data_IF_330200822268
#
_entry.id   IF_330200822268
#
_cell.length_a   1.000
_cell.length_b   1.000
_cell.length_c   1.000
_cell.angle_alpha   90.00
_cell.angle_beta   90.00
_cell.angle_gamma   90.00
#
_symmetry.space_group_name_H-M   'P 1'
#
loop_
_entity.id
_entity.type
_entity.pdbx_description
1 polymer ?
#
# COMPACT_ATOMS: atom_id res chain seq x y z
N UNK A 1 -21.43 -2.06 -12.52
CA UNK A 1 -20.77 -1.09 -13.17
C UNK A 1 -19.31 -0.73 -12.53
N UNK A 2 -18.23 -2.10 -13.79
CA UNK A 2 -16.84 -1.68 -13.30
C UNK A 2 -16.43 0.11 -13.45
N UNK A 3 -15.74 0.51 -11.98
CA UNK A 3 -15.41 1.44 -12.03
C UNK A 3 -13.86 1.78 -12.07
N UNK A 4 -13.55 2.50 -13.12
CA UNK A 4 -11.94 2.89 -13.66
C UNK A 4 -11.45 3.18 -12.34
N UNK A 5 -10.46 2.63 -11.47
CA UNK A 5 -9.25 2.97 -10.72
C UNK A 5 -8.22 4.41 -11.08
N UNK A 6 -8.63 4.27 -12.16
CA UNK A 6 -7.92 5.87 -12.52
C UNK A 6 -8.50 7.20 -11.99
N UNK A 7 -10.33 7.10 -12.43
CA UNK A 7 -11.04 7.94 -11.97
C UNK A 7 -11.00 8.52 -9.95
N UNK A 8 -10.70 7.26 -9.94
CA UNK A 8 -11.44 6.65 -8.04
C UNK A 8 -10.35 7.66 -7.02
N UNK A 9 -8.82 7.13 -8.08
CA UNK A 9 -7.86 7.09 -6.85
C UNK A 9 -7.37 8.07 -6.62
N UNK A 10 -7.88 9.19 -7.65
CA UNK A 10 -6.92 10.52 -6.87
C UNK A 10 -7.66 11.13 -6.01
N UNK A 11 -9.23 10.86 -6.00
CA UNK A 11 -9.71 11.04 -4.48
C UNK A 11 -9.41 10.66 -3.40
N UNK A 12 -9.39 9.37 -3.72
CA UNK A 12 -8.89 8.39 -2.02
C UNK A 12 -7.30 8.47 -1.63
N UNK A 13 -6.28 9.27 -2.89
CA UNK A 13 -4.93 8.63 -2.94
C UNK A 13 -4.41 10.12 -1.07
N UNK A 14 -5.11 11.14 -0.64
CA UNK A 14 -5.16 11.78 0.50
C UNK A 14 -5.22 11.07 1.40
N UNK A 15 -6.35 10.33 1.63
CA UNK A 15 -6.78 9.26 2.81
C UNK A 15 -5.93 7.90 3.16
N UNK A 16 -5.34 7.67 1.90
CA UNK A 16 -3.76 6.12 1.77
C UNK A 16 -2.36 7.16 2.51
N UNK A 17 -2.75 8.37 2.45
CA UNK A 17 -1.54 8.88 3.08
C UNK A 17 -1.87 8.99 4.38
N UNK A 18 -2.96 9.59 4.83
CA UNK A 18 -3.30 10.06 6.04
C UNK A 18 -2.91 9.48 7.37
N UNK A 19 -2.39 9.90 8.33
CA UNK A 19 -1.89 9.02 9.71
C UNK A 19 -2.84 8.42 10.17
N UNK A 20 -4.38 8.52 9.86
CA UNK A 20 -5.30 7.77 10.45
C UNK A 20 -5.57 6.22 9.91
N UNK A 21 -4.82 5.51 10.59
CA UNK A 21 -5.26 3.64 10.48
C UNK A 21 -6.90 3.56 9.37
N UNK A 22 -7.37 4.31 10.44
CA UNK A 22 -8.80 3.74 9.69
C UNK A 22 -9.00 4.28 8.44
N UNK A 23 -8.79 5.61 8.02
CA UNK A 23 -9.06 6.34 6.77
C UNK A 23 -8.59 5.57 5.67
N UNK A 24 -7.26 5.39 6.10
CA UNK A 24 -5.97 4.35 4.91
C UNK A 24 -6.58 2.97 4.70
N UNK A 25 -7.24 2.38 5.48
CA UNK A 25 -7.66 0.93 5.68
C UNK A 25 -9.17 0.90 4.77
N UNK A 26 -10.29 1.69 5.20
CA UNK A 26 -11.29 2.42 4.48
C UNK A 26 -10.95 2.74 3.12
N UNK A 27 -9.89 3.90 2.71
CA UNK A 27 -9.42 4.20 1.42
C UNK A 27 -9.11 2.25 0.69
N UNK A 28 -7.78 1.60 1.13
CA UNK A 28 -7.21 0.52 0.16
C UNK A 28 -8.53 -0.55 0.09
N UNK A 29 -9.81 -0.70 1.19
CA UNK A 29 -10.80 -1.55 0.43
C UNK A 29 -11.51 -0.82 -0.06
N UNK A 30 -11.93 0.32 -0.27
CA UNK A 30 -12.37 0.88 -1.93
C UNK A 30 -12.06 0.99 -2.82
N UNK A 31 -10.75 1.08 -2.90
CA UNK A 31 -9.45 0.44 -4.20
C UNK A 31 -9.86 -0.99 -4.48
N UNK A 32 -9.39 -1.19 -3.42
CA UNK A 32 -9.20 -3.20 -3.89
C UNK A 32 -10.92 -3.50 -4.22
N UNK A 33 -11.61 -2.85 -4.24
CA UNK A 33 -13.46 -3.40 -4.79
C UNK A 33 -13.47 -3.13 -6.04
N UNK A 34 -12.68 -2.20 -6.54
CA UNK A 34 -12.75 -1.82 -8.18
C UNK A 34 -11.76 -2.89 -8.58
N UNK A 35 -11.67 -4.14 -8.32
CA UNK A 35 -10.35 -4.91 -8.80
C UNK A 35 -9.53 -4.65 -9.89
N UNK A 36 -8.65 -3.71 -9.69
CA UNK A 36 -7.51 -2.98 -10.86
C UNK A 36 -6.49 -4.58 -11.21
N UNK A 37 -6.69 -5.09 -12.76
CA UNK A 37 -6.18 -6.22 -13.01
C UNK A 37 -4.95 -5.59 -13.35
N UNK A 38 -3.83 -4.56 -13.14
CA UNK A 38 -2.81 -4.50 -13.58
C UNK A 38 -2.00 -4.28 -12.01
N UNK A 39 -2.89 -3.69 -11.16
CA UNK A 39 -2.45 -3.32 -9.79
C UNK A 39 -2.77 -4.27 -8.87
N UNK A 40 -3.71 -5.05 -8.85
CA UNK A 40 -4.54 -6.21 -7.95
C UNK A 40 -3.19 -6.50 -6.58
N UNK A 41 -2.05 -7.31 -7.59
CA UNK A 41 -1.13 -7.92 -5.92
C UNK A 41 -0.47 -6.88 -5.51
N UNK A 42 -0.54 -5.25 -5.83
CA UNK A 42 0.31 -4.34 -4.91
C UNK A 42 -0.99 -3.64 -3.62
N UNK A 43 -2.61 -3.75 -3.98
CA UNK A 43 -3.30 -3.31 -3.58
C UNK A 43 -3.50 -4.55 -2.53
N UNK A 44 -3.68 -5.77 -2.78
CA UNK A 44 -3.66 -6.66 -1.77
C UNK A 44 -2.95 -6.93 -0.92
N UNK A 45 -1.98 -6.91 -1.18
CA UNK A 45 -0.50 -6.74 -0.12
C UNK A 45 -0.26 -5.38 0.82
N UNK A 46 -0.34 -4.08 0.29
CA UNK A 46 -1.12 -2.94 1.19
C UNK A 46 -2.19 -3.28 2.00
N UNK A 47 -3.76 -3.72 1.45
CA UNK A 47 -4.21 -4.78 2.06
C UNK A 47 -3.92 -4.80 3.72
N UNK A 48 -3.22 -5.62 2.82
CA UNK A 48 -2.95 -7.17 3.62
C UNK A 48 -2.04 -6.63 5.10
N UNK A 49 -1.34 -5.73 4.85
CA UNK A 49 0.02 -4.92 5.62
C UNK A 49 -0.66 -4.04 6.47
N UNK A 50 -2.16 -3.38 6.09
CA UNK A 50 -2.85 -2.47 7.13
C UNK A 50 -3.87 -3.26 8.06
N UNK A 51 -4.26 -4.29 7.20
CA UNK A 51 -4.85 -4.89 8.28
C UNK A 51 -4.51 -5.49 9.45
N UNK A 52 -2.94 -6.03 9.19
CA UNK A 52 -2.62 -5.89 10.73
C UNK A 52 -2.45 -4.90 12.04
N UNK A 53 -3.38 -5.22 13.10
CA UNK A 53 -2.47 -4.51 14.22
C UNK A 53 -1.14 -4.16 14.45
N UNK A 54 -0.91 -2.38 14.82
CA UNK A 54 0.13 -1.81 15.08
C UNK A 54 0.93 -2.02 16.20
N UNK A 55 0.26 -3.39 17.05
CA UNK A 55 1.18 -3.79 17.93
C UNK A 55 1.97 -4.33 18.07
N UNK A 56 3.34 -4.06 18.86
CA UNK A 56 4.55 -4.38 18.92
C UNK A 56 5.17 -5.92 18.73
N UNK A 57 3.61 -6.86 18.62
CA UNK A 57 4.09 -8.28 17.97
C UNK A 57 3.41 -7.92 16.42
N UNK A 58 2.65 -6.97 16.10
CA UNK A 58 2.07 -7.04 14.70
C UNK A 58 3.44 -6.68 13.63
N UNK A 59 4.35 -5.89 14.28
CA UNK A 59 5.27 -5.60 12.82
C UNK A 59 6.00 -6.56 12.55
N UNK A 60 6.35 -7.52 13.02
CA UNK A 60 6.52 -8.57 11.98
C UNK A 60 6.19 -9.66 10.99
N UNK A 61 4.58 -9.94 11.64
CA UNK A 61 3.79 -10.49 10.99
C UNK A 61 3.23 -9.15 9.71
N UNK A 62 3.30 -7.69 10.15
CA UNK A 62 2.96 -6.86 8.41
C UNK A 62 4.13 -7.35 7.36
N UNK A 63 5.36 -6.41 8.15
CA UNK A 63 6.52 -7.35 7.37
C UNK A 63 5.75 -8.53 6.44
N UNK A 64 5.77 -9.81 7.17
CA UNK A 64 5.60 -10.82 6.29
C UNK A 64 4.38 -10.74 5.68
N UNK A 65 3.33 -10.39 5.85
CA UNK A 65 2.27 -9.95 5.22
C UNK A 65 2.40 -8.87 3.44
N UNK A 66 3.41 -7.92 3.80
CA UNK A 66 3.22 -7.22 2.64
C UNK A 66 4.37 -7.63 1.96
N UNK A 67 5.66 -8.90 2.12
CA UNK A 67 6.35 -9.72 0.93
C UNK A 67 7.22 -8.87 0.53
N UNK A 68 7.23 -8.73 -0.44
CA UNK A 68 8.29 -8.39 -1.55
C UNK A 68 7.44 -7.38 -2.45
N UNK A 69 6.92 -6.77 -1.73
CA UNK A 69 5.86 -5.68 -2.66
C UNK A 69 6.73 -5.08 -3.27
N UNK A 70 8.18 -4.29 -3.33
CA UNK A 70 8.97 -4.10 -4.29
C UNK A 70 9.39 -4.92 -5.53
N UNK A 71 9.11 -5.95 -5.65
CA UNK A 71 9.70 -6.70 -6.97
C UNK A 71 8.51 -6.50 -7.56
N UNK A 72 7.44 -6.33 -7.12
CA UNK A 72 5.73 -6.37 -7.66
C UNK A 72 5.68 -5.00 -8.37
N UNK A 73 5.92 -3.87 -7.90
CA UNK A 73 6.67 -3.17 -7.76
C UNK A 73 7.07 -2.08 -9.46
N UNK A 74 8.32 -3.47 -8.87
CA UNK A 74 9.67 -3.14 -9.72
C UNK A 74 9.60 -3.20 -11.57
N UNK A 75 8.69 -4.19 -11.23
CA UNK A 75 7.99 -4.85 -12.62
C UNK A 75 6.66 -4.14 -13.08
N UNK A 76 6.60 -3.23 -13.03
CA UNK A 76 4.88 -2.29 -13.16
C UNK A 76 5.31 -0.84 -13.33
N UNK A 77 6.51 -0.07 -13.66
CA UNK A 77 7.51 0.53 -13.91
C UNK A 77 6.16 1.99 -14.91
N UNK A 78 5.52 1.89 -15.36
CA UNK A 78 4.99 2.88 -16.29
C UNK A 78 4.57 4.32 -15.58
N UNK A 79 5.04 5.65 -15.84
CA UNK A 79 4.87 6.21 -15.24
C UNK A 79 3.12 7.00 -14.97
N UNK A 80 2.26 6.06 -15.59
CA UNK A 80 0.89 6.07 -15.00
C UNK A 80 0.30 5.35 -14.45
N UNK A 81 1.16 3.97 -13.84
CA UNK A 81 0.98 3.05 -13.19
C UNK A 81 -0.04 3.64 -11.08
N UNK A 82 -0.57 3.24 -11.59
CA UNK A 82 -1.45 3.34 -9.92
C UNK A 82 -0.87 2.51 -8.57
N UNK A 83 -0.06 1.43 -9.14
CA UNK A 83 0.04 0.77 -8.04
C UNK A 83 1.33 1.40 -7.20
N UNK A 84 2.67 1.89 -7.87
CA UNK A 84 3.74 2.23 -7.14
C UNK A 84 3.21 3.57 -6.30
N UNK A 85 2.53 4.50 -7.37
CA UNK A 85 2.45 5.74 -6.67
C UNK A 85 1.36 4.99 -4.98
N UNK A 86 0.44 4.17 -5.15
CA UNK A 86 -0.62 3.90 -3.85
C UNK A 86 0.63 3.59 -2.88
N UNK A 87 1.43 2.71 -3.26
CA UNK A 87 2.49 2.30 -2.21
C UNK A 87 2.93 3.01 -1.59
N UNK A 88 3.84 3.53 -2.35
CA UNK A 88 4.30 4.92 -1.81
C UNK A 88 3.60 6.01 -0.81
N UNK A 89 2.78 5.94 -0.82
CA UNK A 89 1.72 7.19 -0.71
C UNK A 89 1.51 6.15 1.27
N UNK A 90 1.08 4.63 0.98
CA UNK A 90 0.60 3.81 2.12
C UNK A 90 1.63 3.30 2.92
N UNK A 91 2.98 3.51 2.56
CA UNK A 91 4.36 3.27 3.24
C UNK A 91 4.57 4.71 3.81
N UNK A 92 4.29 5.66 3.51
CA UNK A 92 4.32 7.25 4.31
C UNK A 92 3.53 7.19 5.13
N UNK A 93 2.45 7.27 4.67
CA UNK A 93 1.37 7.23 5.58
C UNK A 93 1.04 6.60 7.26
N UNK A 94 2.08 5.24 7.06
CA UNK A 94 2.21 3.90 7.83
C UNK A 94 3.01 4.41 9.03
N UNK A 95 4.06 5.90 8.45
CA UNK A 95 4.89 5.86 9.74
C UNK A 95 6.10 4.68 9.85
N UNK A 96 6.17 3.99 9.21
CA UNK A 96 6.78 2.84 8.67
C UNK A 96 8.37 3.20 8.99
N UNK A 97 9.17 3.86 8.39
CA UNK A 97 10.05 4.54 8.57
C UNK A 97 10.63 4.74 9.87
N UNK A 98 9.94 5.20 10.84
CA UNK A 98 10.46 5.53 12.25
C UNK A 98 10.45 4.22 13.60
N UNK A 99 10.32 3.41 13.37
CA UNK A 99 10.36 2.27 14.01
C UNK A 99 10.71 1.04 14.07
N UNK A 100 11.37 1.00 13.26
CA UNK A 100 12.37 0.19 12.10
C UNK A 100 13.45 0.17 11.72
N UNK A 101 14.82 0.82 12.67
CA UNK A 101 16.22 0.86 12.72
C UNK A 101 16.56 0.40 11.12
N UNK A 102 17.08 0.55 10.35
CA UNK A 102 17.67 0.28 9.43
C UNK A 102 16.84 -1.15 8.24
N UNK A 103 16.30 -1.65 7.27
CA UNK A 103 16.44 -2.49 6.88
C UNK A 103 15.68 -2.48 5.12
N UNK A 104 15.04 -1.61 5.27
CA UNK A 104 14.32 -1.66 3.67
C UNK A 104 14.82 -0.59 3.05
N UNK A 105 15.17 0.32 3.21
CA UNK A 105 16.39 0.97 2.09
C UNK A 105 17.41 0.15 1.63
N UNK A 106 17.95 -1.30 1.77
CA UNK A 106 18.24 -2.01 0.90
C UNK A 106 17.58 -2.91 -0.18
N UNK A 107 16.36 -2.79 0.61
CA UNK A 107 15.39 -3.93 -0.52
C UNK A 107 14.86 -2.90 -1.83
N UNK A 108 15.24 -1.26 -1.76
CA UNK A 108 14.49 -0.27 -2.66
C UNK A 108 16.09 0.22 -3.15
N UNK A 109 17.24 -0.78 -3.85
CA UNK A 109 18.30 -0.08 -3.90
C UNK A 109 18.03 -1.36 -5.44
#
# INVERSE_FOLDING_TARGET
TEVDIEEIYPALAPAVLSHSRALRLGALRLLAATQPSDAREVFERCLAGEEVPPEVQGVRERVLRIGRVETVVKDKQRETDVGPDLCGRWFVGTHFLASSGATWLTVAI
#
